data_IF_593200289491
#
_entry.id   IF_593200289491
#
_cell.length_a   1.000
_cell.length_b   1.000
_cell.length_c   1.000
_cell.angle_alpha   90.00
_cell.angle_beta   90.00
_cell.angle_gamma   90.00
#
_symmetry.space_group_name_H-M   'P 1'
#
loop_
_entity.id
_entity.type
_entity.pdbx_description
1 polymer ?
#
# COMPACT_ATOMS: atom_id res chain seq x y z
N UNK A 1 18.58 -32.89 -12.45
CA UNK A 1 17.50 -32.65 -11.56
C UNK A 1 16.58 -31.38 -12.04
N UNK A 2 15.06 -31.79 -11.78
CA UNK A 2 14.37 -30.63 -12.24
C UNK A 2 14.05 -29.52 -11.51
N UNK A 3 14.77 -28.40 -11.85
CA UNK A 3 13.77 -26.91 -11.04
C UNK A 3 12.31 -27.24 -11.20
N UNK A 4 11.98 -27.26 -9.81
CA UNK A 4 10.51 -27.09 -9.82
C UNK A 4 10.32 -25.65 -9.68
N UNK A 5 10.09 -24.97 -10.39
CA UNK A 5 9.37 -23.40 -10.33
C UNK A 5 8.27 -23.55 -10.33
N UNK A 6 8.36 -23.55 -8.90
CA UNK A 6 6.87 -23.40 -8.42
C UNK A 6 6.19 -21.77 -8.97
N UNK A 7 4.69 -22.41 -9.05
CA UNK A 7 3.98 -21.23 -10.42
C UNK A 7 3.91 -19.63 -8.91
N UNK A 8 5.01 -18.58 -9.45
CA UNK A 8 5.16 -17.79 -8.68
C UNK A 8 4.28 -17.08 -9.37
N UNK A 9 3.20 -17.02 -8.65
CA UNK A 9 1.87 -16.33 -8.62
C UNK A 9 2.70 -14.50 -8.73
N UNK A 10 1.71 -13.64 -9.92
CA UNK A 10 2.00 -12.36 -10.01
C UNK A 10 2.23 -11.67 -8.62
N UNK A 11 3.16 -11.35 -8.30
CA UNK A 11 3.62 -11.01 -7.33
C UNK A 11 3.75 -9.23 -7.57
N UNK A 12 2.77 -8.35 -7.38
CA UNK A 12 2.94 -7.15 -7.57
C UNK A 12 2.98 -6.17 -6.53
N UNK A 13 4.52 -5.50 -6.56
CA UNK A 13 4.33 -3.90 -5.32
C UNK A 13 3.20 -3.06 -5.77
N UNK A 14 2.40 -2.38 -4.57
CA UNK A 14 1.49 -1.48 -4.84
C UNK A 14 1.74 -0.25 -3.60
N UNK A 15 2.05 0.99 -4.02
CA UNK A 15 2.11 2.15 -2.96
C UNK A 15 1.32 2.98 -3.60
N UNK A 16 0.80 4.22 -2.90
CA UNK A 16 0.00 4.96 -3.06
C UNK A 16 -0.23 6.13 -1.70
N UNK A 17 0.45 7.56 -2.07
CA UNK A 17 1.12 8.59 -1.17
C UNK A 17 -0.37 9.87 -1.58
N UNK A 18 -0.28 10.71 -0.50
CA UNK A 18 -0.84 12.10 -0.23
C UNK A 18 0.32 12.95 0.08
N UNK A 19 -0.12 13.94 -0.95
CA UNK A 19 0.78 15.25 -0.67
C UNK A 19 -0.01 16.52 -0.13
N UNK A 20 0.83 17.28 0.85
CA UNK A 20 0.19 18.44 1.05
C UNK A 20 -0.05 19.44 0.04
N UNK A 21 0.05 20.98 -0.13
CA UNK A 21 -0.11 21.86 -1.43
C UNK A 21 1.43 22.16 -1.03
N UNK A 22 2.37 22.06 -0.23
CA UNK A 22 4.11 21.81 -0.47
C UNK A 22 4.41 20.53 -1.04
N UNK A 23 3.68 19.71 -1.32
CA UNK A 23 4.00 18.62 -1.86
C UNK A 23 5.08 17.85 -0.66
N UNK A 24 4.42 18.31 0.56
CA UNK A 24 5.24 17.19 1.78
C UNK A 24 4.52 15.97 1.99
N UNK A 25 5.05 14.67 2.23
CA UNK A 25 4.74 13.46 2.50
C UNK A 25 3.33 13.57 3.79
N UNK A 26 2.55 12.98 3.52
CA UNK A 26 1.16 12.94 4.97
C UNK A 26 0.46 12.16 5.07
N UNK A 27 0.47 11.39 4.06
CA UNK A 27 -0.28 9.86 4.29
C UNK A 27 0.19 8.90 3.33
N UNK A 28 0.26 7.77 3.58
CA UNK A 28 0.91 6.84 2.09
C UNK A 28 0.24 5.01 3.08
N UNK A 29 0.07 4.20 1.90
CA UNK A 29 0.06 3.11 1.93
C UNK A 29 0.75 2.15 0.70
N UNK A 30 1.18 1.12 1.23
CA UNK A 30 2.29 0.47 0.32
C UNK A 30 1.98 -1.28 0.79
N UNK A 31 2.37 -2.06 0.15
CA UNK A 31 1.98 -3.70 -0.01
C UNK A 31 2.33 -4.62 -1.16
N UNK A 32 1.76 -5.01 -0.86
CA UNK A 32 1.71 -6.50 -2.00
C UNK A 32 0.37 -7.68 -2.54
N UNK A 33 0.49 -7.52 -3.84
CA UNK A 33 -0.67 -7.75 -4.54
C UNK A 33 -0.22 -9.62 -4.42
N UNK A 34 -0.91 -10.04 -3.75
CA UNK A 34 -0.19 -11.57 -4.21
C UNK A 34 -1.21 -12.82 -4.36
N UNK A 35 -1.61 -13.61 -5.13
CA UNK A 35 -2.80 -14.96 -4.83
C UNK A 35 -4.24 -14.25 -4.34
N UNK A 36 -4.68 -13.28 -5.28
CA UNK A 36 -5.89 -12.50 -5.07
C UNK A 36 -5.74 -12.00 -3.81
N UNK A 37 -4.93 -11.93 -2.97
CA UNK A 37 -4.89 -11.54 -1.73
C UNK A 37 -4.04 -9.56 -1.57
N UNK A 38 -4.39 -8.80 -0.89
CA UNK A 38 -4.15 -7.58 -0.88
C UNK A 38 -3.16 -8.11 1.11
N UNK A 39 -1.88 -7.98 0.50
CA UNK A 39 -1.02 -7.73 2.02
C UNK A 39 -0.08 -6.50 2.33
N UNK A 40 -0.87 -5.51 3.21
CA UNK A 40 -0.02 -4.33 3.71
C UNK A 40 0.84 -4.49 4.57
N UNK A 41 1.94 -3.39 3.68
CA UNK A 41 3.18 -3.52 5.04
C UNK A 41 3.01 -2.81 5.74
N UNK A 42 2.74 -1.52 5.15
CA UNK A 42 2.52 -0.09 5.59
C UNK A 42 1.35 0.94 5.64
N UNK A 43 0.72 1.47 6.33
CA UNK A 43 -0.69 2.51 6.64
C UNK A 43 -0.02 3.56 7.49
N UNK A 44 0.39 4.32 7.11
CA UNK A 44 0.64 5.88 7.94
C UNK A 44 0.03 6.81 7.43
N UNK A 45 -0.50 7.70 8.50
CA UNK A 45 -1.46 9.44 8.56
C UNK A 45 -0.61 9.65 9.27
N UNK A 46 -0.04 11.07 8.95
CA UNK A 46 0.50 11.79 10.23
C UNK A 46 -0.55 12.14 10.75
N UNK A 47 -0.01 12.31 12.19
CA UNK A 47 -0.64 12.67 13.28
C UNK A 47 -1.57 14.11 13.37
N UNK A 48 -1.12 14.89 12.39
CA UNK A 48 -1.67 16.24 12.79
C UNK A 48 -3.08 15.97 11.83
N UNK A 49 -3.40 15.08 11.25
CA UNK A 49 -4.18 14.83 10.05
C UNK A 49 -5.25 13.62 10.00
N UNK A 50 -4.74 12.91 11.19
CA UNK A 50 -5.58 11.64 11.55
C UNK A 50 -7.31 12.04 12.55
N UNK A 51 -7.89 11.21 11.65
CA UNK A 51 -9.49 11.44 11.93
C UNK A 51 -10.01 12.37 11.47
N UNK A 52 -9.37 12.37 9.75
CA UNK A 52 -10.07 12.96 8.77
C UNK A 52 -10.05 12.10 7.51
N UNK A 53 -10.26 11.41 7.76
CA UNK A 53 -10.59 10.00 6.82
C UNK A 53 -9.63 9.27 5.75
N UNK A 54 -8.00 9.79 5.90
CA UNK A 54 -7.04 9.46 4.92
C UNK A 54 -6.63 8.03 5.15
N UNK A 55 -6.75 7.44 6.45
CA UNK A 55 -6.74 6.09 6.23
C UNK A 55 -7.41 5.18 5.52
N UNK A 56 -9.08 5.46 5.64
CA UNK A 56 -9.81 5.19 5.00
C UNK A 56 -9.63 5.39 3.52
N UNK A 57 -9.54 6.83 3.04
CA UNK A 57 -9.34 6.82 1.41
C UNK A 57 -8.27 5.60 1.33
N UNK A 58 -6.82 5.63 1.69
CA UNK A 58 -6.18 4.71 1.34
C UNK A 58 -6.01 3.18 1.15
N UNK A 59 -7.13 3.12 2.27
CA UNK A 59 -7.78 1.55 1.97
C UNK A 59 -8.82 1.25 1.13
N UNK A 60 -9.07 2.34 1.04
CA UNK A 60 -10.11 2.05 -0.71
C UNK A 60 -9.52 2.08 -2.08
N UNK A 61 -8.16 2.41 -2.06
CA UNK A 61 -7.29 3.02 -3.26
C UNK A 61 -6.43 1.68 -3.30
N UNK A 62 -5.86 0.70 -2.05
CA UNK A 62 -5.45 -0.24 -3.04
C UNK A 62 -5.71 -1.46 -2.97
#
# INVERSE_FOLDING_TARGET
MLEKKGLVGDTESFSFSCLDQDKNFVAGISGISSWGGFYIDSLFVNENIRNQNYGTLLMQKA
#
